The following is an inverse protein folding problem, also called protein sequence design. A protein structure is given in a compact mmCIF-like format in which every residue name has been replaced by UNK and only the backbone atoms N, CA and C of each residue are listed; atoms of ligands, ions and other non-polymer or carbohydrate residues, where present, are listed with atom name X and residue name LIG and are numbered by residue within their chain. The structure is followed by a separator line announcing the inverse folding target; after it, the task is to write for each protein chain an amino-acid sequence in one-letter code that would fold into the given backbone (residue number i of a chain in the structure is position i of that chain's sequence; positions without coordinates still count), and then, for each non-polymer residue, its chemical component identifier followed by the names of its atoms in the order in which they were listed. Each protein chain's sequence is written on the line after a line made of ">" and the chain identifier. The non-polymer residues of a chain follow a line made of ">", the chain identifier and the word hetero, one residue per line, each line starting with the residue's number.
data_IF_724888822575
#
_entry.id   IF_724888822575
#
_cell.length_a   1.000
_cell.length_b   1.000
_cell.length_c   1.000
_cell.angle_alpha   90.00
_cell.angle_beta   90.00
_cell.angle_gamma   90.00
#
_symmetry.space_group_name_H-M   'P 1'
#
loop_
_entity.id
_entity.type
_entity.pdbx_description
1 polymer ?
#
# COMPACT_ATOMS: atom_id res chain seq x y z
N UNK A 1 40.53 -63.94 -18.96
CA UNK A 1 41.17 -63.93 -18.26
C UNK A 1 41.16 -62.58 -17.04
N UNK A 2 41.19 -63.25 -16.29
CA UNK A 2 41.14 -64.18 -15.15
C UNK A 2 40.55 -64.17 -13.57
N UNK A 3 39.29 -65.01 -13.24
CA UNK A 3 39.34 -65.42 -12.16
C UNK A 3 40.59 -65.55 -10.88
N UNK A 4 41.08 -65.19 -9.50
CA UNK A 4 39.82 -66.47 -8.94
C UNK A 4 39.60 -66.05 -7.62
N UNK A 5 38.18 -66.70 -6.45
CA UNK A 5 38.58 -67.07 -5.33
C UNK A 5 39.37 -67.18 -4.21
N UNK A 6 39.38 -67.45 -3.33
CA UNK A 6 38.39 -67.42 -2.33
C UNK A 6 38.47 -66.98 -0.83
N UNK A 7 37.04 -67.23 -0.16
CA UNK A 7 37.20 -67.77 1.15
C UNK A 7 37.72 -66.78 2.46
N UNK A 8 37.05 -67.04 3.94
CA UNK A 8 37.43 -66.42 4.40
C UNK A 8 38.12 -67.33 6.00
N UNK A 9 38.69 -66.94 6.85
CA UNK A 9 39.30 -67.64 8.33
C UNK A 9 39.36 -66.73 9.13
N UNK A 10 39.06 -67.71 10.35
CA UNK A 10 38.80 -67.13 11.35
C UNK A 10 40.07 -67.70 12.19
N UNK A 11 40.62 -67.12 12.96
CA UNK A 11 41.43 -68.17 14.43
C UNK A 11 41.52 -66.51 15.50
N UNK A 12 41.11 -67.34 16.97
CA UNK A 12 41.25 -66.73 18.04
C UNK A 12 42.28 -65.81 18.44
N UNK A 13 42.07 -64.81 19.50
CA UNK A 13 43.77 -63.87 19.87
C UNK A 13 43.23 -63.26 21.02
N UNK A 14 42.69 -63.34 22.34
CA UNK A 14 42.97 -62.63 23.70
C UNK A 14 43.51 -61.43 23.75
N UNK A 15 42.64 -60.40 24.65
CA UNK A 15 42.61 -59.51 25.37
C UNK A 15 43.34 -58.14 25.11
N UNK A 16 42.47 -56.88 25.47
CA UNK A 16 42.88 -55.73 26.32
C UNK A 16 41.51 -54.99 26.32
N UNK A 17 41.93 -54.27 27.83
CA UNK A 17 40.63 -53.15 27.90
C UNK A 17 40.83 -51.98 27.18
N UNK A 18 39.86 -51.11 27.74
CA UNK A 18 39.85 -49.70 28.13
C UNK A 18 39.33 -48.85 26.46
N UNK A 19 38.81 -47.65 26.74
CA UNK A 19 38.13 -46.74 25.71
C UNK A 19 36.39 -47.25 25.28
N UNK A 20 36.02 -47.45 26.12
CA UNK A 20 34.16 -47.27 26.03
C UNK A 20 34.31 -46.29 27.48
N UNK A 21 34.14 -44.43 26.58
CA UNK A 21 34.33 -43.02 27.71
C UNK A 21 34.32 -42.54 26.80
N UNK A 22 34.56 -41.84 25.47
CA UNK A 22 34.71 -40.97 25.01
C UNK A 22 33.93 -40.15 23.76
N UNK A 23 32.75 -41.73 23.12
CA UNK A 23 31.57 -41.43 22.43
C UNK A 23 30.52 -41.15 22.71
N UNK A 24 30.24 -40.93 23.87
CA UNK A 24 28.75 -40.81 24.42
C UNK A 24 28.57 -39.40 24.67
N UNK A 25 29.71 -38.35 25.23
CA UNK A 25 29.94 -37.05 25.48
C UNK A 25 29.77 -36.24 23.94
N UNK A 26 30.03 -36.89 23.07
CA UNK A 26 30.32 -36.16 21.70
C UNK A 26 28.31 -35.88 21.39
N UNK A 27 28.25 -37.40 21.34
CA UNK A 27 26.76 -37.34 21.23
C UNK A 27 25.71 -36.63 21.68
N UNK A 28 25.37 -36.34 23.05
CA UNK A 28 24.67 -35.21 23.65
C UNK A 28 25.37 -33.91 23.43
N UNK A 29 26.70 -33.27 23.01
CA UNK A 29 26.83 -32.01 22.63
C UNK A 29 25.92 -31.59 21.71
N UNK A 30 26.13 -32.72 20.22
CA UNK A 30 25.36 -32.40 19.18
C UNK A 30 24.16 -32.54 19.14
N UNK A 31 23.32 -33.43 20.37
CA UNK A 31 22.16 -33.21 20.02
C UNK A 31 21.35 -31.90 20.74
N UNK A 32 22.10 -30.99 21.51
CA UNK A 32 21.67 -30.02 22.44
C UNK A 32 21.94 -28.64 21.39
N UNK A 33 22.99 -28.77 20.33
CA UNK A 33 23.57 -27.77 19.57
C UNK A 33 22.65 -27.81 18.32
N UNK A 34 21.86 -28.89 17.79
CA UNK A 34 20.98 -28.89 17.09
C UNK A 34 19.43 -28.56 17.75
N UNK A 35 18.91 -28.57 18.55
CA UNK A 35 17.87 -28.05 19.47
C UNK A 35 17.93 -26.83 19.48
N UNK A 36 19.22 -26.35 20.17
CA UNK A 36 19.15 -24.78 20.23
C UNK A 36 19.59 -23.54 18.84
N UNK A 37 19.85 -24.51 17.72
CA UNK A 37 19.71 -23.46 16.63
C UNK A 37 18.72 -23.84 15.92
N UNK A 38 17.37 -25.38 16.09
CA UNK A 38 16.08 -25.20 15.14
C UNK A 38 15.28 -24.20 15.98
N UNK A 39 15.66 -24.06 17.16
CA UNK A 39 14.47 -23.04 18.44
C UNK A 39 14.77 -21.01 17.34
N UNK A 40 16.47 -20.97 17.68
CA UNK A 40 17.07 -19.87 17.50
C UNK A 40 16.31 -19.46 15.92
N UNK A 41 16.49 -20.64 14.98
CA UNK A 41 15.98 -20.16 13.58
C UNK A 41 14.96 -19.95 13.38
N UNK A 42 13.61 -20.62 14.30
CA UNK A 42 12.40 -20.84 14.39
C UNK A 42 12.36 -18.87 14.72
N UNK A 43 12.75 -19.11 15.81
CA UNK A 43 12.36 -17.49 16.55
C UNK A 43 12.96 -16.02 15.08
N UNK A 44 13.98 -16.73 14.45
CA UNK A 44 14.46 -15.18 13.26
C UNK A 44 13.39 -15.36 12.59
N UNK A 45 12.66 -16.70 11.86
CA UNK A 45 11.89 -16.67 11.34
C UNK A 45 10.66 -16.43 11.27
N UNK A 46 9.61 -16.12 12.82
CA UNK A 46 8.49 -15.51 13.61
C UNK A 46 8.76 -14.58 13.25
N UNK A 47 10.43 -13.31 13.54
CA UNK A 47 10.37 -12.53 13.82
C UNK A 47 10.48 -11.61 11.90
N UNK A 48 10.59 -12.51 10.56
CA UNK A 48 10.63 -12.11 9.47
C UNK A 48 9.14 -12.34 8.94
N UNK A 49 8.46 -12.93 9.56
CA UNK A 49 6.91 -13.32 9.86
C UNK A 49 6.20 -12.43 9.85
N UNK A 50 6.34 -11.69 11.05
CA UNK A 50 6.03 -10.44 11.53
C UNK A 50 6.59 -9.32 10.97
N UNK A 51 6.34 -8.87 9.34
CA UNK A 51 6.32 -7.77 8.85
C UNK A 51 6.03 -6.49 9.67
N UNK A 52 6.55 -5.97 10.22
CA UNK A 52 6.87 -4.84 10.86
C UNK A 52 6.79 -3.76 9.04
N UNK A 53 5.67 -3.68 8.73
CA UNK A 53 5.20 -2.91 7.52
C UNK A 53 5.93 -1.72 8.45
N UNK A 54 6.90 -1.12 7.52
CA UNK A 54 7.71 0.42 8.32
C UNK A 54 6.36 1.77 8.07
N UNK A 55 5.01 1.81 8.62
CA UNK A 55 3.92 2.65 8.78
C UNK A 55 4.76 3.82 9.24
N UNK A 56 5.13 4.87 8.24
CA UNK A 56 5.37 6.03 8.51
C UNK A 56 4.56 7.25 9.72
N UNK A 57 5.31 6.83 10.70
CA UNK A 57 4.07 7.08 12.03
C UNK A 57 3.45 8.58 11.56
N UNK A 58 1.82 8.14 11.71
CA UNK A 58 1.15 9.38 11.83
C UNK A 58 1.60 10.27 13.26
N UNK A 59 1.71 11.54 12.79
CA UNK A 59 1.50 12.46 14.54
C UNK A 59 -0.21 12.36 14.16
N UNK A 60 -0.47 12.62 16.01
CA UNK A 60 -1.74 12.84 16.79
C UNK A 60 -2.17 14.22 15.87
N UNK A 61 -1.72 15.41 16.09
CA UNK A 61 -2.07 16.64 15.14
C UNK A 61 -1.91 16.67 13.87
N UNK A 62 -1.74 15.69 12.87
CA UNK A 62 -1.71 15.79 11.62
C UNK A 62 -3.09 16.11 10.72
N UNK A 63 -3.37 17.11 9.81
CA UNK A 63 -4.79 17.13 9.13
C UNK A 63 -4.93 16.37 8.13
N UNK A 64 -3.53 15.83 7.52
CA UNK A 64 -3.53 14.48 6.98
C UNK A 64 -2.28 13.75 7.11
N UNK A 65 -1.57 12.45 6.47
CA UNK A 65 -0.61 11.85 6.81
C UNK A 65 -0.26 11.70 5.05
N UNK A 66 -1.16 11.72 4.16
CA UNK A 66 -0.63 11.37 2.87
C UNK A 66 -1.06 12.48 1.83
N UNK A 67 -0.80 12.59 0.66
CA UNK A 67 -1.08 13.16 -0.58
C UNK A 67 -1.33 12.56 -1.60
N UNK A 68 -2.45 12.15 -2.44
CA UNK A 68 -2.56 11.61 -4.11
C UNK A 68 -1.58 12.60 -4.78
N UNK A 69 -1.33 11.67 -6.04
CA UNK A 69 -0.75 12.26 -7.12
C UNK A 69 -0.79 11.69 -8.25
N UNK A 70 -1.79 11.96 -8.99
CA UNK A 70 -1.87 11.55 -10.37
C UNK A 70 -1.11 12.06 -11.65
N UNK A 71 0.21 11.46 -11.60
CA UNK A 71 1.08 11.93 -13.26
C UNK A 71 0.21 12.35 -14.41
N UNK A 72 0.43 12.82 -14.90
CA UNK A 72 0.51 14.13 -15.98
C UNK A 72 1.34 14.42 -16.82
N UNK A 73 1.58 15.07 -18.21
CA UNK A 73 2.87 15.78 -18.46
C UNK A 73 2.84 17.18 -18.29
N UNK A 74 1.95 17.96 -17.40
CA UNK A 74 1.93 19.34 -16.90
C UNK A 74 2.82 19.27 -15.68
N UNK A 75 1.96 18.04 -14.54
CA UNK A 75 2.37 18.62 -13.34
C UNK A 75 4.04 17.15 -13.16
N UNK A 76 4.90 17.05 -13.93
CA UNK A 76 5.81 16.45 -13.24
C UNK A 76 6.87 16.73 -12.39
N UNK A 77 7.09 18.04 -12.43
CA UNK A 77 7.81 18.63 -11.22
C UNK A 77 7.03 19.04 -10.62
N UNK A 78 6.42 17.70 -9.46
CA UNK A 78 5.98 17.80 -8.14
C UNK A 78 6.04 18.31 -6.85
N UNK A 79 5.73 19.54 -6.52
CA UNK A 79 6.12 20.25 -5.96
C UNK A 79 4.71 20.56 -4.45
N UNK A 80 5.52 20.98 -3.01
CA UNK A 80 3.96 21.43 -2.24
C UNK A 80 4.80 21.29 -1.27
N UNK A 81 4.10 22.35 -0.62
CA UNK A 81 4.26 22.42 1.27
C UNK A 81 3.41 21.71 2.16
N UNK A 82 2.74 20.47 1.61
CA UNK A 82 1.81 19.40 2.33
C UNK A 82 2.23 18.61 3.67
N UNK A 83 3.75 19.16 3.51
CA UNK A 83 3.95 18.42 5.12
C UNK A 83 4.04 19.37 6.19
N UNK A 84 3.43 20.64 6.02
CA UNK A 84 2.77 21.60 6.89
C UNK A 84 1.58 20.86 7.79
N UNK A 85 1.06 20.48 6.92
CA UNK A 85 -0.74 19.81 7.19
C UNK A 85 -0.13 18.32 7.93
N UNK A 86 1.04 17.81 8.10
CA UNK A 86 1.37 16.60 8.48
C UNK A 86 1.39 15.16 7.40
N UNK A 87 1.65 15.72 6.46
CA UNK A 87 2.23 14.81 5.51
C UNK A 87 3.18 14.49 5.35
N UNK A 88 3.31 13.07 5.21
CA UNK A 88 4.44 12.19 4.75
C UNK A 88 4.62 11.14 3.67
N UNK A 89 3.59 10.81 3.56
CA UNK A 89 3.64 9.75 2.64
C UNK A 89 2.98 9.90 1.11
N UNK A 90 3.52 9.64 0.16
CA UNK A 90 3.09 9.95 -1.54
C UNK A 90 2.22 8.99 -1.73
N UNK A 91 0.79 8.78 -2.39
CA UNK A 91 0.46 8.24 -2.98
C UNK A 91 0.52 8.43 -4.65
N UNK A 92 1.02 7.47 -5.21
CA UNK A 92 1.44 7.98 -6.42
C UNK A 92 0.20 6.98 -7.19
N UNK A 93 -0.58 7.57 -8.25
CA UNK A 93 -1.79 6.62 -8.85
C UNK A 93 -1.70 5.74 -9.86
N UNK A 94 -0.44 6.16 -10.45
CA UNK A 94 -0.16 5.06 -11.47
C UNK A 94 1.49 5.51 -11.72
N UNK A 95 2.58 4.48 -12.11
CA UNK A 95 3.69 4.64 -12.79
C UNK A 95 4.01 4.64 -14.38
N UNK A 96 2.29 4.12 -15.20
CA UNK A 96 2.40 3.65 -16.34
C UNK A 96 0.70 3.78 -16.52
N UNK A 97 -0.21 4.49 -17.28
CA UNK A 97 -1.34 4.71 -17.46
C UNK A 97 -1.44 4.49 -19.36
N UNK A 98 -2.39 3.93 -19.86
CA UNK A 98 -2.34 3.73 -20.94
C UNK A 98 -1.30 3.20 -21.79
N UNK A 99 -0.66 3.87 -22.70
CA UNK A 99 0.78 3.23 -22.97
C UNK A 99 1.65 4.46 -23.28
N UNK A 100 2.34 5.06 -21.85
CA UNK A 100 2.69 5.78 -21.21
C UNK A 100 3.26 5.45 -20.09
N UNK A 101 4.65 5.80 -19.78
CA UNK A 101 5.13 5.35 -18.65
C UNK A 101 5.87 7.45 -17.99
N UNK A 102 5.08 6.58 -16.76
CA UNK A 102 6.06 8.10 -15.49
C UNK A 102 7.37 7.25 -14.97
N UNK A 103 7.85 6.21 -15.28
CA UNK A 103 9.09 5.96 -15.04
C UNK A 103 9.96 5.34 -16.13
N UNK A 104 11.13 5.67 -16.29
CA UNK A 104 11.88 5.24 -16.95
C UNK A 104 12.35 3.34 -16.69
N UNK A 105 12.73 2.74 -18.01
CA UNK A 105 12.70 0.90 -17.93
C UNK A 105 11.18 0.55 -17.59
N UNK A 106 10.31 1.14 -17.35
CA UNK A 106 8.79 0.01 -17.65
C UNK A 106 8.46 -0.30 -19.30
N UNK A 107 9.40 -0.34 -19.52
CA UNK A 107 9.26 -1.15 -21.23
C UNK A 107 8.06 -0.87 -21.93
N UNK A 108 7.58 0.64 -21.69
CA UNK A 108 6.64 2.04 -22.59
C UNK A 108 7.30 2.86 -22.62
N UNK A 109 6.67 3.78 -23.95
CA UNK A 109 7.20 5.03 -24.02
C UNK A 109 7.45 6.08 -23.06
N UNK A 110 8.71 6.72 -22.09
CA UNK A 110 8.74 7.61 -21.21
C UNK A 110 9.37 8.79 -21.90
N UNK A 111 8.86 9.32 -22.59
CA UNK A 111 8.81 10.83 -23.28
C UNK A 111 9.50 11.80 -22.26
N UNK A 112 8.59 11.97 -20.98
CA UNK A 112 9.09 12.82 -19.52
C UNK A 112 8.97 11.80 -18.54
N UNK A 113 9.64 11.71 -17.87
CA UNK A 113 9.42 11.16 -16.49
C UNK A 113 9.74 12.30 -15.31
N UNK A 114 9.51 12.35 -14.18
CA UNK A 114 9.61 13.23 -12.87
C UNK A 114 11.00 13.27 -12.78
N UNK A 115 11.79 14.43 -11.99
CA UNK A 115 12.56 14.02 -10.96
C UNK A 115 12.24 12.93 -9.45
N UNK A 116 12.44 11.36 -9.55
CA UNK A 116 12.07 10.53 -8.68
C UNK A 116 12.84 11.16 -7.81
N UNK A 117 14.59 11.44 -7.75
CA UNK A 117 15.53 11.20 -7.15
C UNK A 117 15.46 12.75 -5.94
N UNK A 118 14.48 13.61 -6.41
CA UNK A 118 14.41 15.06 -5.69
C UNK A 118 13.11 14.63 -5.16
N UNK A 119 11.98 14.08 -5.45
CA UNK A 119 11.16 13.58 -4.78
C UNK A 119 11.20 12.82 -4.07
N UNK A 120 11.98 11.54 -3.54
CA UNK A 120 12.58 10.88 -2.70
C UNK A 120 13.11 11.78 -1.15
N UNK A 121 13.68 13.13 -1.63
CA UNK A 121 14.51 13.97 -0.91
C UNK A 121 13.23 14.69 -0.52
N UNK A 122 11.89 14.98 -0.70
CA UNK A 122 10.95 15.92 -0.36
C UNK A 122 10.22 15.11 1.32
N UNK A 123 9.82 16.17 2.19
CA UNK A 123 9.48 15.87 3.25
C UNK A 123 8.14 15.34 3.38
N UNK A 124 7.40 15.65 2.89
CA UNK A 124 6.23 15.09 1.78
C UNK A 124 6.25 13.77 1.66
N UNK A 125 7.30 12.86 1.23
CA UNK A 125 7.29 12.27 0.04
C UNK A 125 8.09 11.22 0.87
N UNK A 126 8.46 10.97 2.11
CA UNK A 126 9.46 10.48 3.12
C UNK A 126 8.98 8.50 2.87
N UNK A 127 7.74 8.06 2.70
CA UNK A 127 7.22 7.27 2.29
C UNK A 127 6.66 7.19 0.61
N UNK A 128 6.60 6.16 -0.32
CA UNK A 128 5.67 6.04 -1.41
C UNK A 128 4.85 4.96 -1.43
N UNK A 129 3.65 5.10 -1.86
CA UNK A 129 3.25 4.25 -2.22
C UNK A 129 3.05 4.05 -3.68
N UNK A 130 3.48 2.91 -4.80
CA UNK A 130 3.29 3.01 -6.21
C UNK A 130 2.58 3.13 -6.90
N UNK A 131 1.79 3.73 -7.40
CA UNK A 131 0.71 3.13 -7.92
C UNK A 131 1.47 2.41 -9.68
N UNK A 132 0.68 1.40 -9.85
CA UNK A 132 1.15 0.35 -10.78
C UNK A 132 0.50 0.70 -12.48
N UNK A 133 0.30 -0.03 -13.00
CA UNK A 133 -0.27 0.26 -14.58
C UNK A 133 -1.84 0.23 -14.29
N UNK A 134 -2.08 1.79 -15.02
CA UNK A 134 -3.43 1.81 -15.08
C UNK A 134 -4.60 2.14 -16.27
N UNK A 135 -5.64 2.03 -16.97
CA UNK A 135 -6.44 2.84 -18.08
C UNK A 135 -6.78 4.13 -17.29
N UNK A 136 -7.06 4.77 -18.06
CA UNK A 136 -7.43 6.60 -17.50
C UNK A 136 -8.94 6.28 -17.60
N UNK A 137 -9.30 5.35 -18.80
CA UNK A 137 -10.69 5.53 -18.73
C UNK A 137 -11.03 3.90 -17.63
N UNK A 138 -12.05 4.09 -16.61
CA UNK A 138 -12.36 2.98 -16.14
C UNK A 138 -13.12 1.77 -16.52
N UNK A 139 -13.52 2.11 -17.49
CA UNK A 139 -14.72 0.93 -18.15
C UNK A 139 -13.38 -0.12 -18.66
N UNK A 140 -12.24 0.36 -20.00
CA UNK A 140 -11.32 -0.08 -20.17
C UNK A 140 -10.56 -0.86 -19.17
N UNK A 141 -10.01 0.01 -17.60
CA UNK A 141 -9.51 -0.76 -16.74
C UNK A 141 -10.19 -2.02 -16.11
N UNK A 142 -11.14 -1.84 -16.04
CA UNK A 142 -12.26 -3.14 -15.75
C UNK A 142 -12.38 -4.10 -16.31
N UNK A 143 -12.22 -3.57 -17.55
CA UNK A 143 -12.12 -4.66 -18.74
C UNK A 143 -11.26 -5.40 -18.84
N UNK A 144 -10.12 -4.97 -18.83
CA UNK A 144 -8.57 -5.59 -19.01
C UNK A 144 -7.32 -5.68 -17.50
N UNK A 145 -8.39 -6.43 -16.38
CA UNK A 145 -8.05 -6.10 -15.63
C UNK A 145 -6.69 -7.56 -15.38
N UNK A 146 -6.86 -8.29 -16.37
CA UNK A 146 -5.79 -9.39 -16.31
C UNK A 146 -4.26 -8.81 -17.12
N UNK A 147 -4.49 -8.28 -18.08
CA UNK A 147 -3.57 -7.57 -19.13
C UNK A 147 -2.42 -6.52 -17.74
N UNK A 148 -3.92 -5.82 -17.12
CA UNK A 148 -2.71 -4.37 -16.03
C UNK A 148 -2.44 -5.19 -14.89
N UNK A 149 -2.59 -6.27 -14.69
CA UNK A 149 -2.01 -7.31 -13.82
C UNK A 149 -0.68 -7.54 -14.33
N UNK A 150 -0.49 -7.97 -15.29
CA UNK A 150 0.89 -8.55 -16.65
C UNK A 150 1.43 -6.90 -16.46
N UNK A 151 1.22 -5.91 -16.92
CA UNK A 151 1.98 -4.84 -16.97
C UNK A 151 2.37 -4.19 -15.52
N UNK A 152 1.65 -4.49 -14.79
CA UNK A 152 2.22 -4.82 -13.40
C UNK A 152 3.21 -4.89 -12.99
N UNK A 153 3.18 -6.66 -12.54
CA UNK A 153 3.88 -7.16 -12.56
C UNK A 153 5.30 -7.11 -13.38
N UNK A 154 5.80 -6.02 -14.33
CA UNK A 154 6.73 -5.68 -15.19
C UNK A 154 7.17 -4.67 -14.33
N UNK A 155 6.60 -3.91 -14.11
CA UNK A 155 6.62 -2.33 -13.85
C UNK A 155 7.01 -2.57 -12.22
N UNK A 156 6.72 -3.52 -11.32
CA UNK A 156 7.29 -3.32 -10.10
C UNK A 156 8.58 -4.61 -10.22
N UNK A 157 9.39 -4.56 -11.19
CA UNK A 157 10.71 -5.29 -10.94
C UNK A 157 11.47 -3.60 -11.57
N UNK A 158 11.31 -2.13 -11.89
CA UNK A 158 11.41 -1.15 -12.38
C UNK A 158 12.59 -0.81 -10.80
N UNK A 159 11.70 -0.75 -9.89
CA UNK A 159 12.36 -0.43 -8.91
C UNK A 159 12.80 1.22 -8.54
N UNK A 160 11.69 2.14 -8.31
CA UNK A 160 12.20 3.63 -9.03
C UNK A 160 12.48 3.75 -7.11
N UNK A 161 13.57 4.89 -7.67
CA UNK A 161 14.37 5.21 -6.72
C UNK A 161 13.88 6.69 -5.65
N UNK A 162 12.81 5.51 -5.03
CA UNK A 162 12.17 5.83 -3.67
C UNK A 162 12.03 5.09 -2.71
N UNK A 163 11.59 5.45 -1.48
CA UNK A 163 11.26 4.48 -0.08
C UNK A 163 9.66 4.11 -0.31
N UNK A 164 9.62 3.25 -0.96
CA UNK A 164 8.85 2.08 -1.05
C UNK A 164 7.93 1.66 -0.21
N UNK A 165 6.87 2.41 0.35
CA UNK A 165 5.95 1.82 1.82
C UNK A 165 4.83 0.87 1.07
N UNK A 166 4.38 0.74 0.26
CA UNK A 166 3.30 -0.22 -0.45
C UNK A 166 2.96 0.04 -1.85
N UNK A 167 2.24 -1.14 -2.16
CA UNK A 167 1.84 -0.77 -3.95
C UNK A 167 0.53 0.08 -3.88
N UNK A 168 -0.27 0.52 -5.11
CA UNK A 168 -1.17 1.02 -5.61
C UNK A 168 -1.88 0.22 -6.80
N UNK A 169 -2.73 -0.93 -7.07
CA UNK A 169 -3.43 -1.25 -8.19
C UNK A 169 -5.06 -0.12 -8.64
N UNK A 170 -4.64 0.14 -9.70
CA UNK A 170 -5.33 1.59 -9.79
C UNK A 170 -6.83 1.41 -10.32
N UNK A 171 -7.19 0.33 -10.40
CA UNK A 171 -8.40 -0.54 -10.94
C UNK A 171 -9.49 0.01 -9.97
N UNK A 172 -10.49 0.79 -9.82
CA UNK A 172 -11.27 1.40 -9.05
C UNK A 172 -12.37 0.35 -9.21
N UNK A 173 -13.25 0.12 -7.25
CA UNK A 173 -14.14 -0.73 -8.09
C UNK A 173 -15.19 0.17 -6.94
N UNK A 174 -16.32 -0.60 -7.34
CA UNK A 174 -18.01 0.38 -6.33
C UNK A 174 -18.93 -1.07 -6.65
N UNK A 175 -19.91 -0.45 -5.57
CA UNK A 175 -20.76 -1.92 -5.78
C UNK A 175 -21.75 -2.09 -7.02
N UNK A 176 -21.79 -0.99 -8.19
CA UNK A 176 -22.20 -1.85 -9.34
C UNK A 176 -21.99 -2.30 -10.21
N UNK A 177 -20.59 -2.35 -10.14
CA UNK A 177 -19.49 -3.25 -11.17
C UNK A 177 -19.89 -5.08 -10.60
N UNK A 178 -20.91 -5.23 -10.92
CA UNK A 178 -20.69 -7.17 -10.17
C UNK A 178 -19.93 -8.29 -10.86
N UNK A 179 -18.69 -7.47 -12.03
CA UNK A 179 -17.27 -8.55 -11.78
C UNK A 179 -16.41 -8.23 -10.64
N UNK A 180 -16.87 -7.47 -9.95
CA UNK A 180 -15.47 -7.16 -9.05
C UNK A 180 -14.99 -7.98 -8.35
N UNK A 181 -15.43 -9.26 -8.08
CA UNK A 181 -15.27 -10.49 -7.12
C UNK A 181 -14.10 -11.02 -8.08
N UNK A 182 -14.27 -10.90 -9.20
CA UNK A 182 -12.89 -11.38 -10.29
C UNK A 182 -11.81 -10.67 -10.10
N UNK A 183 -11.78 -9.56 -9.50
CA UNK A 183 -10.22 -8.79 -8.78
C UNK A 183 -9.71 -9.57 -8.03
N UNK A 184 -10.25 -10.54 -6.74
CA UNK A 184 -9.51 -10.51 -5.53
C UNK A 184 -8.40 -11.66 -6.18
N UNK A 185 -8.73 -12.81 -6.94
CA UNK A 185 -7.72 -13.79 -7.41
C UNK A 185 -6.35 -12.66 -8.35
N UNK A 186 -6.86 -11.98 -9.07
CA UNK A 186 -5.30 -10.99 -9.31
C UNK A 186 -4.78 -9.94 -8.75
N UNK A 187 -5.40 -9.57 -7.43
CA UNK A 187 -4.42 -8.97 -6.53
C UNK A 187 -3.89 -9.69 -5.46
N UNK A 188 -3.84 -11.48 -5.24
CA UNK A 188 -3.05 -11.81 -5.02
C UNK A 188 -1.71 -12.04 -5.59
N UNK A 189 -1.63 -11.72 -6.51
CA UNK A 189 -0.68 -11.89 -7.90
C UNK A 189 0.28 -10.65 -7.45
N UNK A 190 -0.23 -9.72 -7.18
CA UNK A 190 1.00 -7.91 -6.81
C UNK A 190 1.59 -7.96 -5.70
N UNK A 191 2.35 -7.57 -5.84
CA UNK A 191 3.33 -7.06 -4.65
C UNK A 191 2.77 -6.57 -3.88
N UNK A 192 2.95 -7.16 -2.46
CA UNK A 192 2.55 -5.93 -0.98
C UNK A 192 4.00 -5.18 -0.75
N UNK A 193 3.13 -4.70 0.55
CA UNK A 193 1.99 -4.41 1.03
C UNK A 193 0.58 -3.92 -0.26
N UNK A 194 -0.31 -4.01 -0.89
CA UNK A 194 -1.07 -3.47 -1.74
C UNK A 194 -2.23 -2.96 -1.37
N UNK A 195 -2.98 -1.90 -2.17
CA UNK A 195 -3.50 -0.99 -1.75
C UNK A 195 -4.47 -0.88 -3.04
N UNK A 196 -6.05 -0.64 -3.01
CA UNK A 196 -7.23 -0.37 -4.10
C UNK A 196 -7.61 1.04 -3.82
N UNK A 197 -8.48 1.61 -4.19
CA UNK A 197 -9.59 2.63 -4.68
C UNK A 197 -10.64 2.01 -4.59
N UNK A 198 -11.61 2.29 -3.26
CA UNK A 198 -13.25 1.95 -3.46
C UNK A 198 -13.70 3.35 -3.77
N UNK A 199 -15.24 3.34 -4.39
CA UNK A 199 -16.17 4.20 -4.23
C UNK A 199 -17.34 3.78 -3.77
N UNK A 200 -18.48 4.56 -3.64
CA UNK A 200 -19.70 4.21 -3.66
C UNK A 200 -20.51 5.60 -4.26
N UNK A 201 -21.27 5.39 -5.61
CA UNK A 201 -21.67 6.40 -5.96
C UNK A 201 -23.20 6.12 -5.99
N UNK A 202 -23.31 4.92 -5.55
CA UNK A 202 -25.04 4.29 -5.07
C UNK A 202 -25.56 4.66 -3.94
N UNK A 203 -24.46 5.09 -3.07
CA UNK A 203 -25.08 5.22 -1.50
C UNK A 203 -25.84 3.94 -0.72
N UNK A 204 -24.79 2.61 -1.16
CA UNK A 204 -25.76 1.32 -0.50
C UNK A 204 -25.59 1.11 0.95
N UNK A 205 -24.69 2.55 1.55
CA UNK A 205 -24.61 2.22 3.29
C UNK A 205 -23.10 1.93 3.36
N UNK A 206 -22.45 2.30 4.32
CA UNK A 206 -21.57 1.73 4.96
C UNK A 206 -21.43 0.50 5.35
N UNK A 207 -22.21 -0.07 6.20
CA UNK A 207 -22.58 -1.50 6.42
C UNK A 207 -22.34 -2.29 5.18
N UNK A 208 -23.67 -2.26 4.60
CA UNK A 208 -23.42 -3.08 2.92
C UNK A 208 -22.60 -3.15 2.12
N UNK A 209 -21.73 -1.66 2.37
CA UNK A 209 -20.68 -1.70 1.28
C UNK A 209 -19.48 -2.01 1.79
N UNK A 210 -19.19 -2.65 3.31
CA UNK A 210 -18.16 -3.22 3.59
C UNK A 210 -18.45 -4.75 3.65
N UNK A 211 -19.18 -5.18 3.81
CA UNK A 211 -20.21 -6.50 3.43
C UNK A 211 -19.60 -7.54 1.97
N UNK A 212 -19.94 -6.18 0.82
CA UNK A 212 -19.64 -6.41 -0.40
C UNK A 212 -18.27 -6.16 -0.57
N UNK A 213 -16.76 -5.69 0.09
CA UNK A 213 -15.92 -5.69 -0.18
C UNK A 213 -15.26 -7.06 0.62
N UNK A 214 -15.76 -6.81 1.68
CA UNK A 214 -15.52 -8.70 2.45
C UNK A 214 -15.41 -10.01 1.69
N UNK A 215 -16.72 -9.92 0.85
CA UNK A 215 -16.89 -10.91 0.47
C UNK A 215 -15.85 -11.18 -0.80
N UNK A 216 -15.39 -10.48 -1.19
CA UNK A 216 -13.82 -10.91 -2.55
C UNK A 216 -12.94 -10.36 -2.17
N UNK A 217 -12.59 -9.32 -1.45
CA UNK A 217 -11.28 -8.54 -1.01
C UNK A 217 -10.26 -9.75 -0.48
N UNK A 218 -9.20 -9.73 -0.64
CA UNK A 218 -8.10 -10.78 -0.25
C UNK A 218 -7.67 -10.48 1.08
N UNK A 219 -7.70 -11.11 2.42
CA UNK A 219 -7.22 -10.37 3.95
C UNK A 219 -5.82 -9.78 3.84
N UNK A 220 -5.48 -9.33 2.59
CA UNK A 220 -4.12 -8.86 3.09
C UNK A 220 -3.84 -7.88 2.01
N UNK A 221 -4.87 -7.00 1.02
CA UNK A 221 -5.27 -5.93 0.52
C UNK A 221 -5.72 -4.83 1.35
N UNK A 222 -5.48 -3.82 1.67
CA UNK A 222 -5.58 -2.58 1.88
C UNK A 222 -6.49 -1.84 1.05
N UNK A 223 -7.44 -0.48 1.66
CA UNK A 223 -8.56 -0.20 1.25
C UNK A 223 -7.95 1.08 1.08
N UNK A 224 -8.41 2.03 0.44
CA UNK A 224 -8.07 3.71 0.24
C UNK A 224 -9.77 3.72 0.12
N UNK A 225 -10.85 4.34 0.92
CA UNK A 225 -12.15 4.88 0.89
C UNK A 225 -12.11 6.38 0.31
N UNK A 226 -12.56 5.95 -0.96
CA UNK A 226 -13.07 7.70 -1.59
C UNK A 226 -14.16 8.42 -1.08
N UNK A 227 -14.13 9.74 -0.45
CA UNK A 227 -15.04 9.89 0.30
C UNK A 227 -16.18 10.39 -0.53
N UNK A 228 -16.31 10.90 -1.68
CA UNK A 228 -17.55 11.24 -2.35
C UNK A 228 -17.54 12.69 -2.03
N UNK A 229 -17.12 13.48 -0.77
CA UNK A 229 -17.05 14.82 -0.53
C UNK A 229 -17.18 16.02 -1.89
N UNK A 230 -15.92 15.78 -2.75
CA UNK A 230 -15.63 15.99 -4.35
C UNK A 230 -16.64 16.23 -5.25
N UNK A 231 -17.38 15.18 -5.12
CA UNK A 231 -18.93 14.85 -6.19
C UNK A 231 -20.07 14.92 -5.48
N UNK A 232 -20.22 15.59 -4.12
CA UNK A 232 -21.55 16.00 -3.66
C UNK A 232 -22.13 14.69 -3.33
N UNK A 233 -21.52 13.52 -3.78
CA UNK A 233 -22.22 11.97 -3.72
C UNK A 233 -22.54 12.22 -2.01
N UNK A 234 -22.04 12.43 -1.17
CA UNK A 234 -22.10 12.34 0.88
C UNK A 234 -21.41 13.70 0.83
N UNK A 235 -21.55 13.41 2.21
CA UNK A 235 -20.95 14.67 3.37
C UNK A 235 -19.91 13.69 4.41
N UNK A 236 -19.05 14.46 4.81
CA UNK A 236 -17.69 14.44 5.83
C UNK A 236 -18.48 13.56 7.02
N UNK A 237 -19.54 13.55 7.41
CA UNK A 237 -19.68 12.55 8.66
C UNK A 237 -20.59 10.93 8.21
N UNK A 238 -21.08 11.09 6.84
CA UNK A 238 -21.79 9.73 6.31
C UNK A 238 -20.23 9.35 5.67
N UNK A 239 -19.74 10.07 5.27
CA UNK A 239 -18.33 9.25 4.80
C UNK A 239 -17.41 8.55 5.94
N UNK A 240 -17.26 9.30 7.03
CA UNK A 240 -16.88 8.76 8.29
C UNK A 240 -17.82 7.34 8.34
N UNK A 241 -18.84 7.00 8.23
CA UNK A 241 -19.73 5.65 8.77
C UNK A 241 -19.07 5.00 8.07
N UNK A 242 -19.28 5.37 6.79
CA UNK A 242 -18.73 4.24 5.50
C UNK A 242 -16.88 3.46 5.88
N UNK A 243 -15.99 4.55 6.68
CA UNK A 243 -14.57 4.33 7.18
C UNK A 243 -14.83 3.42 8.44
N UNK A 244 -15.61 3.91 9.27
CA UNK A 244 -15.92 2.90 10.31
C UNK A 244 -16.26 1.91 10.14
N UNK A 245 -17.38 1.22 9.08
CA UNK A 245 -17.81 0.26 8.85
C UNK A 245 -16.70 -0.47 8.14
N UNK A 246 -15.85 0.11 7.18
CA UNK A 246 -14.99 -0.91 6.30
C UNK A 246 -13.83 -1.30 7.51
N UNK A 247 -13.27 -0.19 8.67
CA UNK A 247 -12.71 -0.65 9.78
C UNK A 247 -12.89 -2.05 10.30
N UNK A 248 -14.95 -1.95 10.88
CA UNK A 248 -15.32 -3.01 11.42
C UNK A 248 -15.05 -4.37 10.87
N UNK A 249 -15.37 -4.12 9.36
CA UNK A 249 -15.35 -5.85 9.12
C UNK A 249 -13.71 -5.85 8.40
N UNK A 250 -13.23 -4.98 7.48
CA UNK A 250 -11.63 -5.53 7.03
C UNK A 250 -10.88 -5.26 8.42
N UNK A 251 -10.62 -4.22 9.26
CA UNK A 251 -9.47 -4.27 10.06
C UNK A 251 -9.00 -2.96 10.33
N UNK A 252 -9.13 -2.09 10.79
CA UNK A 252 -8.48 -0.70 11.06
C UNK A 252 -7.02 -0.61 10.05
N UNK A 253 -6.15 -1.35 10.33
CA UNK A 253 -4.96 -0.71 9.82
C UNK A 253 -5.33 -1.13 8.26
N UNK A 254 -6.14 -1.91 7.90
CA UNK A 254 -6.31 -2.28 6.37
C UNK A 254 -7.37 -0.88 5.69
N UNK A 255 -7.92 0.50 6.72
CA UNK A 255 -9.01 1.47 6.06
C UNK A 255 -7.81 2.64 5.81
N UNK A 256 -7.82 3.49 4.72
CA UNK A 256 -7.21 4.62 4.39
C UNK A 256 -8.57 5.23 4.07
N UNK A 257 -8.45 6.81 4.04
CA UNK A 257 -9.77 7.61 3.71
C UNK A 257 -9.23 8.61 2.59
N UNK A 258 -9.52 8.85 1.24
CA UNK A 258 -9.25 9.86 0.77
C UNK A 258 -10.23 10.83 0.31
N UNK A 259 -9.52 11.94 1.10
CA UNK A 259 -10.55 12.94 1.39
C UNK A 259 -10.28 13.80 -0.35
N UNK A 260 -11.39 14.04 -0.79
CA UNK A 260 -11.61 15.22 -2.21
C UNK A 260 -11.25 16.54 -2.27
N UNK A 261 -10.24 16.89 -2.28
CA UNK A 261 -10.20 18.24 -2.23
C UNK A 261 -10.54 18.95 -3.49
N UNK A 262 -11.03 18.34 -4.72
CA UNK A 262 -11.56 19.10 -5.89
C UNK A 262 -13.22 19.64 -5.76
N UNK A 263 -14.19 20.37 -6.29
CA UNK A 263 -15.49 20.39 -6.67
C UNK A 263 -16.00 20.44 -7.97
N UNK A 264 -16.91 20.37 -8.16
CA UNK A 264 -17.94 20.24 -9.40
C UNK A 264 -17.64 21.91 -9.86
N UNK A 265 -17.01 22.18 -11.20
CA UNK A 265 -17.08 23.49 -11.58
C UNK A 265 -18.06 24.03 -12.48
N UNK A 266 -18.96 24.96 -11.99
CA UNK A 266 -20.00 25.86 -13.38
C UNK A 266 -19.51 25.69 -14.22
N UNK A 267 -20.36 25.05 -15.83
CA UNK A 267 -19.87 24.91 -16.83
C UNK A 267 -19.04 23.29 -16.82
N UNK A 268 -18.92 22.70 -16.14
CA UNK A 268 -18.07 21.51 -16.43
C UNK A 268 -16.83 21.40 -15.50
N UNK A 269 -16.42 20.11 -15.65
CA UNK A 269 -14.63 19.92 -14.84
C UNK A 269 -14.98 20.33 -13.50
N UNK A 270 -13.52 20.61 -12.83
CA UNK A 270 -13.65 20.56 -11.36
C UNK A 270 -12.55 21.78 -10.88
N UNK A 271 -13.00 22.41 -9.58
CA UNK A 271 -12.10 23.55 -8.92
C UNK A 271 -11.38 23.05 -7.73
N UNK A 272 -10.37 23.35 -6.74
CA UNK A 272 -10.15 22.99 -5.86
C UNK A 272 -11.17 23.57 -4.92
N UNK A 273 -11.31 22.66 -3.87
CA UNK A 273 -12.08 23.17 -2.59
C UNK A 273 -11.74 24.28 -1.84
N UNK A 274 -12.40 25.06 -1.49
CA UNK A 274 -11.82 26.04 -0.09
C UNK A 274 -11.64 25.34 0.89
N UNK A 275 -10.72 26.03 1.98
CA UNK A 275 -10.10 25.59 3.23
C UNK A 275 -11.73 25.54 4.25
N UNK A 276 -12.77 25.72 3.90
CA UNK A 276 -13.78 26.22 4.47
C UNK A 276 -14.91 24.48 4.38
N UNK A 277 -14.31 23.71 2.55
CA UNK A 277 -15.37 22.96 1.86
C UNK A 277 -14.70 21.70 2.36
N UNK A 278 -13.00 21.75 2.84
CA UNK A 278 -12.09 21.02 3.37
C UNK A 278 -11.84 20.26 4.95
N UNK A 279 -11.88 21.46 5.43
CA UNK A 279 -11.36 21.46 7.16
C UNK A 279 -12.94 20.68 7.94
N UNK A 280 -14.25 20.70 7.19
CA UNK A 280 -14.61 19.66 7.68
C UNK A 280 -14.70 17.98 7.43
N UNK A 281 -14.06 17.95 6.30
CA UNK A 281 -13.34 16.46 6.03
C UNK A 281 -12.26 15.80 6.88
N UNK A 282 -11.38 16.70 7.00
CA UNK A 282 -9.92 16.14 7.79
C UNK A 282 -10.82 16.21 9.22
N UNK A 283 -11.48 16.58 9.71
CA UNK A 283 -11.84 16.91 11.02
C UNK A 283 -12.75 15.74 11.72
N UNK A 284 -13.65 15.05 10.24
CA UNK A 284 -14.56 13.73 10.44
C UNK A 284 -13.53 12.46 10.57
N UNK A 285 -12.35 12.96 9.48
CA UNK A 285 -11.87 11.41 9.62
C UNK A 285 -10.64 11.42 10.45
N UNK A 286 -10.35 12.23 11.46
CA UNK A 286 -9.42 12.55 12.96
C UNK A 286 -9.46 10.30 13.28
N UNK A 287 -8.22 10.03 13.32
CA UNK A 287 -8.51 8.91 13.80
C UNK A 287 -7.62 7.81 12.70
N UNK A 288 -7.92 8.52 11.36
CA UNK A 288 -7.62 7.32 10.65
C UNK A 288 -6.61 8.07 9.57
N UNK A 289 -5.83 7.23 8.43
CA UNK A 289 -4.99 7.88 7.60
C UNK A 289 -5.40 8.30 6.47
N UNK A 290 -5.59 9.63 6.06
CA UNK A 290 -6.31 10.49 5.29
C UNK A 290 -5.00 11.08 4.77
N UNK A 291 -5.24 10.99 2.80
CA UNK A 291 -4.69 11.05 1.71
C UNK A 291 -5.55 12.18 1.32
N UNK A 292 -5.08 13.61 1.01
CA UNK A 292 -5.54 14.67 0.04
C UNK A 292 -5.52 13.94 -1.43
N UNK A 293 -6.91 13.88 -1.82
CA UNK A 293 -6.84 14.00 -3.56
C UNK A 293 -7.43 15.17 -4.21
N UNK A 294 -6.39 15.79 -5.16
CA UNK A 294 -4.85 15.61 -5.48
C UNK A 294 -3.70 17.03 -4.86
N UNK A 295 -2.59 16.06 -4.98
CA UNK A 295 -1.77 17.26 -4.44
C UNK A 295 -1.87 18.75 -5.33
N UNK A 296 -0.94 18.39 -6.95
CA UNK A 296 -0.44 19.86 -8.26
C UNK A 296 -1.50 20.25 -8.22
N UNK A 297 -2.99 19.24 -8.50
CA UNK A 297 -4.45 20.31 -9.17
C UNK A 297 -5.28 20.82 -7.95
N UNK A 298 -5.03 20.47 -7.29
CA UNK A 298 -6.44 20.92 -6.09
C UNK A 298 -5.82 21.08 -4.52
N UNK A 299 -4.15 21.03 -3.94
CA UNK A 299 -3.83 21.44 -2.78
C UNK A 299 -3.00 22.53 -2.57
N UNK A 300 -2.97 23.77 -3.30
CA UNK A 300 -2.30 24.46 -3.57
C UNK A 300 -1.44 25.37 -1.98
N UNK A 301 -0.09 26.08 -2.39
CA UNK A 301 0.03 26.46 -1.00
C UNK A 301 -1.00 27.15 0.16
N UNK A 302 -1.76 28.18 -0.80
CA UNK A 302 -2.65 28.92 -0.30
C UNK A 302 -4.29 28.02 0.44
N UNK A 303 -4.58 27.21 -0.31
CA UNK A 303 -5.34 26.10 0.61
C UNK A 303 -4.96 25.44 1.83
N UNK A 304 -3.44 24.76 1.75
CA UNK A 304 -2.77 24.60 2.86
C UNK A 304 -2.46 25.43 4.04
N UNK A 305 -2.35 26.47 3.66
CA UNK A 305 -2.15 27.84 4.69
C UNK A 305 -3.50 28.12 4.88
N UNK A 306 -5.01 28.51 4.41
CA UNK A 306 -6.04 28.37 5.09
C UNK A 306 -6.64 27.25 5.58
N UNK A 307 -6.24 26.12 5.57
CA UNK A 307 -6.24 24.84 6.64
C UNK A 307 -5.90 25.05 7.82
N UNK A 308 -4.26 25.53 7.76
CA UNK A 308 -4.13 25.34 9.04
C UNK A 308 -4.72 26.74 10.08
N UNK A 309 -4.64 28.17 9.06
CA UNK A 309 -5.62 28.98 9.92
C UNK A 309 -6.48 28.68 10.37
N UNK A 310 -7.42 27.93 10.02
CA UNK A 310 -8.86 27.26 10.78
C UNK A 310 -8.71 26.68 11.99
N UNK A 311 -7.42 25.38 11.94
CA UNK A 311 -7.48 25.11 12.87
C UNK A 311 -6.52 25.40 14.31
N UNK A 312 -5.94 26.91 13.67
CA UNK A 312 -5.49 27.64 14.67
C UNK A 312 -6.64 28.23 15.21
N UNK A 313 -7.70 28.99 14.74
CA UNK A 313 -9.18 29.32 14.90
C UNK A 313 -9.44 28.51 16.14
N UNK A 314 -9.47 27.27 15.55
CA UNK A 314 -10.73 26.44 16.48
C UNK A 314 -9.66 26.23 18.04
N UNK A 315 -8.70 25.99 17.67
CA UNK A 315 -7.93 25.69 19.03
C UNK A 315 -7.68 27.33 19.85
N UNK A 316 -7.86 28.41 19.53
CA UNK A 316 -8.19 29.10 20.52
C UNK A 316 -9.35 30.03 20.99
N UNK A 317 -10.52 28.77 20.36
CA UNK A 317 -12.19 28.72 21.01
C UNK A 317 -12.48 27.85 22.17
N UNK A 318 -11.22 26.87 22.73
CA UNK A 318 -11.73 25.90 23.46
C UNK A 318 -10.99 26.19 24.53
#
# INVERSE_FOLDING_TARGET
>A
MARCIAQPGAYSGAVARTHVACLACLTFLTCLTQRCTRAAVAALCALAAAGCTLQVPAHADALAQGVVWQPDNDHLDLRGNWDKLGVNELLVQWIAVDDVAYMAGAGLPAPRVPDWVRISNEPWARGVIVGLAGFADEKKARANMEELVERSLRLAKVRPPVHITGWYFPVEADPTWADAARMGPLLERLPKPLWISVYDTSNIGGEAFAKWLDGWLPRDVGVLLQDGCGVYARGPAAAREYADALAAHLGKKRVRVIAEAFRPKQGGGFRAATAAELAPQLEAYRGYRVYVFDGPHYLSPELVDGLLAIRHGEGKAR
#
